data_IF_270806741542
#
_entry.id   IF_270806741542
#
_cell.length_a   1.000
_cell.length_b   1.000
_cell.length_c   1.000
_cell.angle_alpha   90.00
_cell.angle_beta   90.00
_cell.angle_gamma   90.00
#
_symmetry.space_group_name_H-M   'P 1'
#
loop_
_entity.id
_entity.type
_entity.pdbx_description
1 polymer ?
#
# COMPACT_ATOMS: atom_id res chain seq x y z
N UNK A 1 -1.22 -53.00 63.92
CA UNK A 1 -0.75 -51.53 63.52
C UNK A 1 -0.05 -51.47 62.48
N UNK A 2 0.52 -52.65 61.06
CA UNK A 2 1.22 -52.75 59.76
C UNK A 2 0.29 -51.82 58.69
N UNK A 3 -1.34 -52.22 59.12
CA UNK A 3 -1.80 -51.33 57.52
C UNK A 3 -2.42 -49.80 57.83
N UNK A 4 -2.45 -49.56 58.93
CA UNK A 4 -2.01 -47.86 58.56
C UNK A 4 -0.71 -46.98 58.50
N UNK A 5 0.14 -47.67 58.49
CA UNK A 5 1.71 -47.29 58.28
C UNK A 5 1.74 -47.18 56.69
N UNK A 6 1.51 -48.37 56.37
CA UNK A 6 1.18 -48.71 54.47
C UNK A 6 0.82 -47.30 53.96
N UNK A 7 -0.31 -47.56 54.34
CA UNK A 7 -1.43 -46.51 53.99
C UNK A 7 -0.84 -44.87 54.01
N UNK A 8 -0.25 -44.37 54.79
CA UNK A 8 0.40 -43.18 55.55
C UNK A 8 1.51 -43.03 54.32
N UNK A 9 2.39 -44.27 54.97
CA UNK A 9 3.19 -43.97 53.43
C UNK A 9 3.10 -44.08 51.80
N UNK A 10 2.23 -44.07 51.43
CA UNK A 10 1.13 -44.38 50.28
C UNK A 10 1.14 -42.55 49.61
N UNK A 11 0.37 -42.11 50.84
CA UNK A 11 -0.63 -41.00 50.71
C UNK A 11 0.73 -40.02 50.54
N UNK A 12 1.85 -40.14 51.73
CA UNK A 12 2.94 -38.97 51.41
C UNK A 12 3.06 -39.23 49.90
N UNK A 13 3.79 -40.30 49.80
CA UNK A 13 4.38 -40.69 48.18
C UNK A 13 3.39 -40.08 47.08
N UNK A 14 1.74 -40.18 47.02
CA UNK A 14 1.36 -39.46 46.58
C UNK A 14 1.70 -37.98 46.21
N UNK A 15 1.67 -37.44 47.59
CA UNK A 15 2.11 -35.99 47.94
C UNK A 15 3.06 -35.03 47.48
N UNK A 16 3.95 -36.24 47.76
CA UNK A 16 5.00 -35.67 46.85
C UNK A 16 5.37 -36.00 45.47
N UNK A 17 4.51 -36.45 44.77
CA UNK A 17 4.52 -36.95 43.57
C UNK A 17 3.63 -35.89 42.72
N UNK A 18 2.66 -34.99 43.47
CA UNK A 18 1.73 -34.28 43.23
C UNK A 18 2.47 -33.25 43.23
N UNK A 19 3.02 -32.51 44.29
CA UNK A 19 3.88 -31.56 44.14
C UNK A 19 4.94 -31.42 43.52
N UNK A 20 5.52 -32.38 42.79
CA UNK A 20 6.87 -32.22 41.85
C UNK A 20 5.74 -32.00 40.39
N UNK A 21 4.87 -32.73 40.00
CA UNK A 21 3.94 -32.32 39.32
C UNK A 21 3.58 -31.07 39.19
N UNK A 22 3.23 -30.51 40.20
CA UNK A 22 2.89 -28.74 39.84
C UNK A 22 4.08 -27.98 39.56
N UNK A 23 5.05 -28.46 40.62
CA UNK A 23 6.37 -28.04 40.19
C UNK A 23 6.82 -27.73 38.95
N UNK A 24 7.34 -29.12 38.06
CA UNK A 24 6.95 -28.91 36.82
C UNK A 24 6.45 -28.43 36.09
N UNK A 25 5.33 -28.52 36.23
CA UNK A 25 4.12 -27.93 35.37
C UNK A 25 4.20 -26.22 35.52
N UNK A 26 4.07 -25.84 36.90
CA UNK A 26 4.81 -24.54 37.12
C UNK A 26 5.99 -23.86 36.45
N UNK A 27 6.68 -24.55 35.89
CA UNK A 27 8.94 -24.46 35.74
C UNK A 27 8.02 -24.42 33.66
N UNK A 28 7.29 -25.68 33.54
CA UNK A 28 7.45 -25.48 32.07
C UNK A 28 6.38 -24.46 31.70
N UNK A 29 5.23 -23.99 32.17
CA UNK A 29 4.33 -22.89 32.11
C UNK A 29 5.57 -21.41 32.06
N UNK A 30 6.62 -21.04 33.03
CA UNK A 30 6.90 -20.14 33.17
C UNK A 30 8.13 -20.30 31.83
N UNK A 31 8.84 -21.24 31.45
CA UNK A 31 9.71 -21.45 30.25
C UNK A 31 9.08 -21.18 29.24
N UNK A 32 7.86 -21.71 29.02
CA UNK A 32 6.45 -21.31 27.91
C UNK A 32 6.73 -19.80 27.52
N UNK A 33 6.00 -19.37 28.91
CA UNK A 33 5.78 -17.74 29.37
C UNK A 33 7.62 -17.11 28.55
N UNK A 34 8.24 -17.21 28.68
CA UNK A 34 9.36 -16.86 28.74
C UNK A 34 9.77 -16.80 26.90
N UNK A 35 9.60 -18.10 26.78
CA UNK A 35 9.94 -18.16 25.35
C UNK A 35 8.83 -17.27 24.61
N UNK A 36 7.92 -17.16 24.92
CA UNK A 36 6.57 -16.31 24.34
C UNK A 36 7.19 -15.18 24.63
N UNK A 37 7.74 -14.59 25.57
CA UNK A 37 7.86 -13.15 26.11
C UNK A 37 9.05 -12.98 25.26
N UNK A 38 9.73 -13.50 24.72
CA UNK A 38 11.45 -13.24 24.55
C UNK A 38 11.00 -13.23 22.61
N UNK A 39 10.08 -14.51 22.34
CA UNK A 39 9.59 -14.73 21.07
C UNK A 39 9.00 -13.30 20.50
N UNK A 40 7.63 -12.66 21.26
CA UNK A 40 7.26 -10.92 21.30
C UNK A 40 8.22 -10.50 21.24
N UNK A 41 9.69 -10.33 22.05
CA UNK A 41 10.81 -9.12 22.11
C UNK A 41 11.39 -8.71 21.10
N UNK A 42 11.56 -10.25 20.20
CA UNK A 42 12.23 -10.35 19.33
C UNK A 42 11.26 -9.81 18.00
N UNK A 43 10.45 -10.30 18.04
CA UNK A 43 9.08 -9.81 16.50
C UNK A 43 8.76 -8.61 17.02
N UNK A 44 9.32 -8.02 17.99
CA UNK A 44 8.75 -6.89 18.12
C UNK A 44 9.30 -6.14 18.94
N UNK A 45 10.90 -6.27 18.82
CA UNK A 45 11.71 -4.96 19.02
C UNK A 45 11.95 -3.44 19.70
N UNK A 46 10.80 -2.96 18.56
CA UNK A 46 10.23 -1.65 18.38
C UNK A 46 9.29 -1.32 19.77
N UNK A 47 8.68 -2.17 20.06
CA UNK A 47 7.51 -1.92 21.39
C UNK A 47 8.15 -2.45 22.16
N UNK A 48 8.71 -2.92 22.28
CA UNK A 48 9.56 -3.25 23.52
C UNK A 48 10.50 -2.00 24.10
N UNK A 49 11.31 -1.86 23.10
CA UNK A 49 12.25 -0.69 23.40
C UNK A 49 11.56 0.56 23.71
N UNK A 50 10.39 0.69 23.13
CA UNK A 50 9.71 1.66 23.81
C UNK A 50 8.96 1.82 25.06
N UNK A 51 8.82 0.43 25.42
CA UNK A 51 7.92 0.46 26.77
C UNK A 51 8.89 0.32 27.68
N UNK A 52 10.59 -0.11 27.32
CA UNK A 52 11.33 -0.55 27.85
C UNK A 52 12.17 1.36 28.51
N UNK A 53 12.19 2.36 27.32
CA UNK A 53 12.29 3.92 27.28
C UNK A 53 11.03 4.33 28.29
N UNK A 54 10.21 3.91 28.22
CA UNK A 54 8.84 4.71 28.88
C UNK A 54 9.03 4.48 30.53
N UNK A 55 9.07 3.20 30.81
CA UNK A 55 9.82 2.38 32.32
C UNK A 55 10.73 3.03 33.09
N UNK A 56 11.47 2.95 31.98
CA UNK A 56 13.01 3.90 32.80
C UNK A 56 12.76 5.32 32.50
N UNK A 57 12.18 6.04 31.71
CA UNK A 57 11.69 7.68 31.74
C UNK A 57 10.78 7.50 33.27
N UNK A 58 9.78 6.84 33.18
CA UNK A 58 8.57 6.92 34.16
C UNK A 58 9.84 6.52 35.61
N UNK A 59 10.76 5.63 36.15
CA UNK A 59 11.37 5.62 37.16
C UNK A 59 12.18 6.41 37.24
N UNK A 60 13.18 7.35 36.10
CA UNK A 60 14.05 8.41 36.30
C UNK A 60 13.36 9.40 36.74
N UNK A 61 12.51 10.18 36.21
CA UNK A 61 11.88 11.37 35.88
C UNK A 61 10.33 11.25 36.36
N UNK A 62 9.46 10.34 36.83
CA UNK A 62 8.38 10.49 37.11
C UNK A 62 7.53 10.20 36.60
N UNK A 63 6.38 10.18 36.72
CA UNK A 63 4.77 10.15 35.70
C UNK A 63 5.07 11.76 35.13
N UNK A 64 4.32 12.20 36.04
CA UNK A 64 4.10 14.06 35.70
C UNK A 64 4.74 14.64 34.28
N UNK A 65 6.20 14.22 34.37
CA UNK A 65 7.25 14.66 33.23
C UNK A 65 7.09 14.17 31.71
N UNK A 66 6.62 12.82 32.13
CA UNK A 66 6.31 12.43 30.64
C UNK A 66 4.09 12.45 30.25
N UNK A 67 3.61 12.84 30.96
CA UNK A 67 2.57 13.19 30.71
C UNK A 67 2.61 14.91 30.30
N UNK A 68 3.37 15.50 30.73
CA UNK A 68 3.92 16.60 30.33
C UNK A 68 4.39 16.74 28.69
N UNK A 69 5.13 16.25 28.68
CA UNK A 69 5.97 16.05 27.05
C UNK A 69 5.05 15.50 26.44
N UNK A 70 4.33 14.31 26.52
CA UNK A 70 3.23 13.88 25.70
C UNK A 70 2.09 15.02 25.54
N UNK A 71 1.45 15.48 26.42
CA UNK A 71 0.90 16.80 26.40
C UNK A 71 1.32 17.76 25.36
N UNK A 72 2.40 18.10 25.34
CA UNK A 72 3.29 19.23 24.55
C UNK A 72 3.00 18.98 23.32
N UNK A 73 3.76 17.65 22.84
CA UNK A 73 3.43 16.77 22.07
C UNK A 73 2.15 16.80 20.65
N UNK A 74 1.57 16.62 21.70
CA UNK A 74 0.37 16.46 21.34
C UNK A 74 -0.54 17.71 20.75
N UNK A 75 0.06 18.62 21.61
CA UNK A 75 -0.57 20.41 21.57
C UNK A 75 0.19 20.55 19.49
N UNK A 76 1.37 20.59 19.91
CA UNK A 76 1.93 20.79 18.78
C UNK A 76 1.66 20.56 17.07
N UNK A 77 1.42 19.13 17.65
CA UNK A 77 0.79 17.98 16.43
C UNK A 77 -0.55 18.36 16.04
N UNK A 78 -1.06 18.72 17.02
CA UNK A 78 -2.55 19.25 16.79
C UNK A 78 -2.89 20.33 16.58
N UNK A 79 -2.07 21.63 16.60
CA UNK A 79 -1.75 22.81 16.25
C UNK A 79 -1.07 22.67 14.52
N UNK A 80 -0.01 21.93 14.62
CA UNK A 80 0.04 21.51 13.08
C UNK A 80 -0.60 21.10 12.50
N UNK A 81 -1.56 19.99 12.49
CA UNK A 81 -2.68 19.63 12.10
C UNK A 81 -3.70 20.25 11.60
N UNK A 82 -4.31 21.36 12.43
CA UNK A 82 -5.21 22.77 12.57
C UNK A 82 -4.62 23.44 11.46
N UNK A 83 -2.82 24.25 11.53
CA UNK A 83 -2.77 24.87 9.94
C UNK A 83 -2.72 24.12 8.71
N UNK A 84 -1.97 23.10 8.78
CA UNK A 84 -1.67 22.53 7.49
C UNK A 84 -1.41 21.05 7.64
N UNK A 85 -2.87 20.28 7.52
CA UNK A 85 -3.05 19.23 7.13
C UNK A 85 -2.58 18.11 6.17
N UNK A 86 -1.79 19.44 5.18
CA UNK A 86 -1.35 18.89 4.12
C UNK A 86 -0.12 18.46 4.30
N UNK A 87 0.97 19.54 4.91
CA UNK A 87 2.26 19.40 5.09
C UNK A 87 2.33 18.23 5.95
N UNK A 88 1.88 18.31 7.11
CA UNK A 88 1.87 17.19 8.21
C UNK A 88 1.98 15.73 7.50
N UNK A 89 0.61 15.32 6.92
CA UNK A 89 0.73 14.30 6.26
C UNK A 89 1.76 14.17 5.32
N UNK A 90 2.23 14.70 4.16
CA UNK A 90 3.35 14.67 3.64
C UNK A 90 4.94 14.67 4.21
N UNK A 91 4.76 15.54 5.14
CA UNK A 91 6.48 15.06 6.27
C UNK A 91 6.34 13.71 7.23
N UNK A 92 5.56 13.46 7.86
CA UNK A 92 5.14 12.62 8.85
C UNK A 92 4.58 11.67 8.47
N UNK A 93 2.96 12.18 8.30
CA UNK A 93 1.59 10.89 8.06
C UNK A 93 2.49 10.01 6.90
N UNK A 94 2.43 10.27 5.80
CA UNK A 94 2.74 9.10 4.98
C UNK A 94 3.92 8.39 5.52
N UNK A 95 5.05 8.77 6.08
CA UNK A 95 6.16 7.91 6.59
C UNK A 95 5.49 6.94 7.57
N UNK A 96 4.61 7.51 8.22
CA UNK A 96 4.43 6.86 10.19
C UNK A 96 3.83 5.49 9.13
N UNK A 97 2.15 6.11 8.38
CA UNK A 97 1.83 5.46 7.66
C UNK A 97 2.18 4.61 7.22
N UNK A 98 3.34 4.35 5.93
CA UNK A 98 4.05 3.72 5.17
C UNK A 98 4.92 2.70 6.44
N UNK A 99 5.13 2.65 7.39
CA UNK A 99 5.64 1.98 8.69
C UNK A 99 4.84 1.21 9.17
N UNK A 100 3.99 1.73 9.63
CA UNK A 100 2.59 1.19 10.45
C UNK A 100 2.38 0.16 9.39
N UNK A 101 1.99 0.61 8.27
CA UNK A 101 1.00 -0.53 6.98
C UNK A 101 2.40 -1.67 6.93
N UNK A 102 3.60 -1.59 6.64
CA UNK A 102 4.71 -2.24 6.81
C UNK A 102 4.76 -3.10 7.63
N UNK A 103 4.84 -3.10 8.71
CA UNK A 103 5.27 -3.90 9.74
C UNK A 103 3.91 -4.62 10.07
N UNK A 104 2.24 -3.87 10.65
CA UNK A 104 0.93 -4.25 10.94
C UNK A 104 0.40 -5.19 9.80
N UNK A 105 0.24 -4.85 8.54
CA UNK A 105 -0.51 -5.46 7.34
C UNK A 105 0.73 -5.95 6.35
N UNK A 106 1.62 -5.42 5.91
CA UNK A 106 2.52 -6.18 4.45
C UNK A 106 3.43 -7.00 5.29
N UNK A 107 4.35 -7.11 6.35
CA UNK A 107 5.27 -7.78 6.96
C UNK A 107 4.40 -8.73 7.06
N UNK A 108 3.56 -9.32 7.97
CA UNK A 108 3.01 -10.66 8.65
C UNK A 108 1.96 -10.95 7.30
N UNK A 109 1.72 -10.46 6.95
CA UNK A 109 0.33 -10.99 5.98
C UNK A 109 0.23 -11.06 4.35
N UNK A 110 1.46 -10.32 3.84
CA UNK A 110 1.90 -10.33 2.24
C UNK A 110 2.47 -11.95 1.78
N UNK A 111 3.28 -12.56 2.93
CA UNK A 111 3.82 -13.69 2.45
C UNK A 111 2.61 -14.86 2.09
N UNK A 112 1.47 -14.54 3.32
CA UNK A 112 0.59 -15.30 3.29
C UNK A 112 -0.44 -14.94 1.81
N UNK A 113 -0.24 -14.20 1.35
CA UNK A 113 -1.11 -13.48 0.01
C UNK A 113 -0.66 -14.10 -0.81
N UNK A 114 0.98 -14.14 -0.85
CA UNK A 114 1.73 -14.42 -2.38
C UNK A 114 1.34 -16.20 -2.45
N UNK A 115 1.66 -16.56 -1.35
CA UNK A 115 1.49 -17.75 -1.49
C UNK A 115 -0.21 -18.23 -1.51
N UNK A 116 -1.51 -17.84 -1.39
CA UNK A 116 -2.10 -17.97 -1.62
C UNK A 116 -2.68 -17.70 -3.50
N UNK A 117 -2.37 -16.97 -3.93
CA UNK A 117 -1.82 -16.07 -5.12
C UNK A 117 -0.91 -17.34 -6.61
N UNK A 118 0.16 -18.61 -5.20
CA UNK A 118 0.64 -19.30 -6.17
C UNK A 118 1.64 -18.98 -6.75
N UNK A 119 2.35 -17.56 -5.95
CA UNK A 119 3.14 -16.68 -6.13
C UNK A 119 4.40 -17.12 -5.10
N UNK A 120 4.56 -18.43 -4.62
CA UNK A 120 5.83 -19.06 -4.04
C UNK A 120 5.89 -20.16 -4.46
N UNK A 121 7.58 -20.15 -4.68
CA UNK A 121 8.35 -21.03 -5.16
C UNK A 121 8.61 -22.15 -4.23
N UNK A 122 8.30 -23.30 -3.92
CA UNK A 122 8.94 -24.70 -3.40
C UNK A 122 9.76 -25.32 -4.60
N UNK A 123 10.83 -25.06 -4.20
CA UNK A 123 11.93 -26.20 -4.56
C UNK A 123 11.47 -27.49 -4.06
N UNK A 124 10.66 -28.21 -4.64
CA UNK A 124 10.63 -29.36 -5.07
C UNK A 124 11.19 -30.43 -5.50
N UNK A 125 12.76 -30.41 -5.37
CA UNK A 125 14.05 -31.40 -5.62
C UNK A 125 13.21 -32.87 -5.70
N UNK A 126 12.45 -33.47 -6.53
CA UNK A 126 12.01 -34.44 -7.12
C UNK A 126 12.30 -35.92 -6.29
N UNK A 127 12.13 -36.18 -5.29
CA UNK A 127 12.73 -36.94 -4.54
C UNK A 127 13.39 -38.21 -5.77
N UNK A 128 14.30 -38.09 -5.78
CA UNK A 128 15.61 -39.28 -6.59
C UNK A 128 15.68 -40.14 -5.37
N UNK A 129 14.24 -41.31 -5.29
CA UNK A 129 14.62 -42.63 -4.97
C UNK A 129 16.14 -43.05 -5.29
N UNK A 130 17.01 -43.09 -4.35
CA UNK A 130 18.09 -43.68 -4.76
C UNK A 130 18.09 -45.01 -3.62
N UNK A 131 17.38 -45.95 -5.16
CA UNK A 131 17.06 -47.58 -4.62
C UNK A 131 18.50 -48.08 -4.75
N UNK A 132 19.16 -48.35 -3.12
CA UNK A 132 20.41 -49.35 -3.04
C UNK A 132 20.00 -50.37 -3.32
N UNK A 133 20.06 -51.19 -4.28
CA UNK A 133 19.74 -52.82 -4.55
C UNK A 133 19.94 -53.78 -4.03
N UNK A 134 20.85 -53.32 -2.89
CA UNK A 134 21.76 -54.24 -2.08
C UNK A 134 21.77 -53.74 -0.48
N UNK A 135 21.18 -54.43 0.53
CA UNK A 135 20.84 -54.72 1.63
C UNK A 135 19.81 -54.02 2.11
N UNK A 136 19.46 -54.91 2.88
CA UNK A 136 18.08 -54.33 4.10
C UNK A 136 18.54 -53.42 4.97
N UNK A 137 17.81 -52.33 4.57
CA UNK A 137 18.62 -50.97 5.31
C UNK A 137 17.00 -50.25 5.51
N UNK A 138 16.38 -49.99 6.79
CA UNK A 138 15.41 -48.53 6.85
C UNK A 138 15.44 -47.67 5.55
N UNK A 139 14.37 -47.93 4.79
CA UNK A 139 14.15 -46.64 3.97
C UNK A 139 13.56 -45.50 5.09
N UNK A 140 15.25 -44.70 4.93
CA UNK A 140 15.14 -43.21 5.90
C UNK A 140 14.84 -42.05 4.76
N UNK A 141 13.09 -42.33 4.71
CA UNK A 141 12.28 -40.88 3.78
C UNK A 141 13.19 -39.31 4.99
N UNK A 142 14.74 -39.14 4.26
CA UNK A 142 14.41 -38.12 4.62
C UNK A 142 13.61 -36.96 4.28
N UNK A 143 12.44 -36.64 4.94
CA UNK A 143 11.24 -35.52 4.36
C UNK A 143 12.18 -34.54 4.34
N UNK A 144 13.34 -33.62 3.04
CA UNK A 144 14.24 -32.66 3.08
C UNK A 144 12.78 -31.78 3.15
N UNK A 145 12.93 -31.01 3.74
CA UNK A 145 11.88 -29.66 4.17
C UNK A 145 12.01 -28.82 3.16
N UNK A 146 10.73 -29.03 2.28
CA UNK A 146 10.93 -28.28 0.81
C UNK A 146 10.86 -26.48 2.03
N UNK A 147 11.80 -25.93 1.15
CA UNK A 147 12.04 -24.70 1.60
C UNK A 147 11.58 -23.54 0.62
N UNK A 148 10.26 -23.30 1.22
CA UNK A 148 9.01 -22.07 0.37
C UNK A 148 9.89 -20.38 0.59
N UNK A 149 10.18 -20.23 -0.80
CA UNK A 149 11.18 -18.96 -0.91
C UNK A 149 10.08 -18.23 -1.42
N UNK A 150 9.68 -17.17 -0.42
CA UNK A 150 8.65 -16.13 -0.72
C UNK A 150 9.31 -14.73 -0.65
N UNK A 151 8.92 -14.26 -1.71
CA UNK A 151 9.73 -12.78 -2.56
C UNK A 151 10.05 -11.83 -0.90
N UNK A 152 11.05 -11.13 -0.82
CA UNK A 152 11.77 -10.40 0.36
C UNK A 152 10.88 -9.23 0.27
N UNK A 153 10.38 -8.36 1.36
CA UNK A 153 9.92 -7.17 1.26
C UNK A 153 10.77 -5.87 1.56
N UNK A 154 11.07 -5.09 0.66
CA UNK A 154 12.48 -4.57 0.09
C UNK A 154 11.82 -3.26 1.13
N UNK A 155 10.77 -2.90 0.84
CA UNK A 155 10.01 -1.21 1.29
C UNK A 155 8.27 -1.29 1.17
N UNK A 156 7.97 -0.36 1.75
CA UNK A 156 6.19 -0.01 1.31
C UNK A 156 6.43 1.80 1.79
N UNK A 157 5.74 2.11 0.90
CA UNK A 157 5.73 3.59 1.00
C UNK A 157 4.49 3.90 0.34
N UNK A 158 3.63 4.91 0.99
CA UNK A 158 2.21 5.14 0.93
C UNK A 158 2.42 6.52 1.24
N UNK A 159 1.28 6.50 -0.33
CA UNK A 159 0.56 8.02 -0.79
C UNK A 159 -0.76 8.43 -0.55
N UNK A 160 -1.53 9.38 -1.15
CA UNK A 160 -2.49 9.59 -0.62
C UNK A 160 -3.68 9.13 -0.75
N UNK A 161 -3.84 7.83 -1.81
CA UNK A 161 -4.37 6.82 -2.11
C UNK A 161 -4.08 5.22 -2.47
N UNK A 162 -2.84 5.08 -2.69
CA UNK A 162 -2.04 4.16 -3.10
C UNK A 162 -1.09 3.94 -2.12
N UNK A 163 -0.78 2.29 -1.94
CA UNK A 163 0.39 1.76 -1.00
C UNK A 163 1.04 0.99 -2.18
N UNK A 164 2.54 1.24 -2.12
CA UNK A 164 3.57 1.36 -2.82
C UNK A 164 4.33 -0.26 -2.33
N UNK A 165 4.32 -1.61 -2.51
CA UNK A 165 4.62 -2.05 -1.61
C UNK A 165 6.10 -2.99 -2.72
N UNK A 166 7.34 -2.56 -2.33
CA UNK A 166 8.49 -3.32 -2.91
C UNK A 166 8.59 -4.52 -2.57
N UNK A 167 9.03 -5.35 -3.66
CA UNK A 167 8.98 -7.03 -3.25
C UNK A 167 10.10 -7.05 -4.28
N UNK A 168 11.20 -8.31 -3.76
CA UNK A 168 12.71 -8.68 -4.61
C UNK A 168 11.77 -10.41 -4.91
N UNK A 169 11.54 -9.94 -6.09
CA UNK A 169 11.21 -11.59 -6.85
C UNK A 169 12.67 -12.76 -6.13
N UNK A 170 12.21 -13.89 -6.50
CA UNK A 170 13.04 -15.46 -6.20
C UNK A 170 13.47 -15.48 -7.25
N UNK A 171 14.54 -15.90 -7.43
CA UNK A 171 15.07 -16.91 -8.49
C UNK A 171 14.04 -17.82 -9.12
N UNK A 172 13.91 -17.83 -10.50
CA UNK A 172 12.78 -18.33 -11.44
C UNK A 172 11.60 -17.68 -11.44
N UNK A 173 11.12 -16.74 -10.75
CA UNK A 173 9.54 -15.93 -10.99
C UNK A 173 10.08 -14.64 -11.71
N UNK A 174 8.99 -14.50 -12.57
CA UNK A 174 8.85 -13.67 -13.62
C UNK A 174 7.94 -12.28 -13.61
N UNK A 175 7.93 -10.85 -13.61
CA UNK A 175 7.41 -10.04 -13.32
C UNK A 175 6.00 -10.77 -14.01
N UNK A 176 5.85 -11.24 -15.17
CA UNK A 176 4.65 -11.76 -15.58
C UNK A 176 3.39 -12.48 -14.82
N UNK A 177 4.38 -13.26 -14.20
CA UNK A 177 3.39 -14.16 -13.33
C UNK A 177 2.78 -13.35 -12.20
N UNK A 178 3.06 -12.30 -11.76
CA UNK A 178 2.83 -11.25 -10.66
C UNK A 178 1.46 -10.47 -11.75
N UNK A 179 1.86 -10.04 -13.02
CA UNK A 179 0.77 -9.30 -13.62
C UNK A 179 -0.46 -10.16 -13.70
N UNK A 180 -0.62 -11.85 -14.65
CA UNK A 180 -1.23 -12.72 -14.28
C UNK A 180 -2.10 -12.26 -12.81
N UNK A 181 -1.66 -12.52 -11.85
CA UNK A 181 -2.06 -12.76 -10.20
C UNK A 181 -2.56 -11.68 -9.85
N UNK A 182 -2.57 -10.34 -10.42
CA UNK A 182 -3.12 -8.72 -9.97
C UNK A 182 -4.38 -8.58 -9.42
N UNK A 183 -5.05 -9.22 -10.35
CA UNK A 183 -7.02 -9.53 -9.46
C UNK A 183 -6.93 -10.24 -8.47
N UNK A 184 -5.81 -11.20 -8.31
CA UNK A 184 -6.20 -12.37 -7.19
C UNK A 184 -5.50 -11.94 -6.03
N UNK A 185 -4.01 -11.05 -6.04
CA UNK A 185 -4.16 -9.72 -5.05
C UNK A 185 -4.64 -8.69 -4.25
N UNK A 186 -5.56 -8.37 -5.46
CA UNK A 186 -6.83 -7.49 -5.20
C UNK A 186 -7.58 -7.75 -4.94
N UNK A 187 -8.33 -8.95 -4.79
CA UNK A 187 -9.15 -9.56 -4.01
C UNK A 187 -8.74 -9.98 -2.64
N UNK A 188 -7.46 -10.66 -2.54
CA UNK A 188 -6.51 -11.08 -1.02
C UNK A 188 -6.56 -10.31 -0.95
N UNK A 189 -6.12 -9.04 -0.98
CA UNK A 189 -6.06 -7.79 0.18
C UNK A 189 -7.50 -7.06 0.43
N UNK A 190 -8.36 -7.31 -0.64
CA UNK A 190 -9.81 -6.33 -0.24
C UNK A 190 -9.91 -5.35 -0.82
N UNK A 191 -8.96 -5.15 -1.64
CA UNK A 191 -8.87 -3.55 -2.61
C UNK A 191 -9.72 -3.36 -4.23
N UNK A 192 -10.06 -2.48 -4.34
CA UNK A 192 -10.58 -2.54 -6.05
C UNK A 192 -9.77 -2.86 -6.62
N UNK A 193 -8.46 -1.67 -6.48
CA UNK A 193 -7.09 -1.84 -7.82
C UNK A 193 -6.17 -2.80 -7.00
N UNK A 194 -5.54 -3.32 -7.96
CA UNK A 194 -4.01 -3.64 -7.62
C UNK A 194 -3.19 -3.55 -9.31
N UNK A 195 -2.12 -2.55 -8.93
CA UNK A 195 -1.39 -2.79 -10.08
C UNK A 195 0.22 -3.57 -9.81
N UNK A 196 0.84 -3.60 -10.56
CA UNK A 196 1.86 -4.12 -11.04
C UNK A 196 2.70 -3.51 -11.41
N UNK A 197 4.00 -2.91 -11.35
CA UNK A 197 5.21 -2.02 -12.11
C UNK A 197 6.39 -2.64 -11.56
N UNK A 198 7.25 -2.76 -12.85
CA UNK A 198 8.76 -3.28 -12.73
C UNK A 198 9.20 -1.73 -12.34
N UNK A 199 9.98 -2.06 -11.69
CA UNK A 199 11.35 -0.85 -10.72
C UNK A 199 12.84 -0.90 -11.27
N UNK A 200 13.04 -2.34 -11.58
CA UNK A 200 14.34 -2.41 -11.76
C UNK A 200 14.33 -4.00 -11.84
N UNK A 201 15.43 -4.96 -12.60
CA UNK A 201 15.46 -5.90 -13.10
C UNK A 201 15.24 -7.10 -11.52
N UNK A 202 14.35 -7.69 -11.11
CA UNK A 202 14.10 -8.90 -9.94
C UNK A 202 13.55 -7.63 -9.10
N UNK A 203 13.07 -6.70 -9.05
CA UNK A 203 12.39 -5.86 -8.22
C UNK A 203 10.55 -5.01 -8.94
N UNK A 204 9.86 -5.43 -7.94
CA UNK A 204 8.47 -5.27 -8.70
C UNK A 204 7.96 -4.66 -6.96
N UNK A 205 7.21 -3.76 -7.87
CA UNK A 205 6.00 -2.94 -7.03
C UNK A 205 4.86 -3.39 -7.50
N UNK A 206 4.19 -3.69 -6.11
CA UNK A 206 3.07 -4.09 -6.21
C UNK A 206 2.01 -3.28 -5.38
N UNK A 207 1.31 -2.30 -6.29
CA UNK A 207 0.53 -1.05 -5.91
C UNK A 207 -0.80 -1.39 -5.63
N UNK A 208 -1.40 -1.20 -4.55
CA UNK A 208 -2.87 -1.30 -3.85
C UNK A 208 -3.24 0.03 -3.88
N UNK A 209 -4.37 0.00 -4.24
CA UNK A 209 -5.50 1.33 -4.04
C UNK A 209 -6.20 1.16 -3.13
N UNK A 210 -5.88 1.91 -1.99
CA UNK A 210 -6.40 2.17 -0.61
C UNK A 210 -7.54 2.91 -0.65
N UNK A 211 -7.59 4.32 -1.63
CA UNK A 211 -8.53 5.28 -1.67
C UNK A 211 -8.47 5.87 -3.05
N UNK A 212 -10.09 5.40 -3.92
CA UNK A 212 -10.12 6.31 -4.74
C UNK A 212 -10.21 7.45 -4.75
N UNK A 213 -9.97 8.22 -5.03
CA UNK A 213 -9.60 9.86 -4.79
C UNK A 213 -10.71 10.67 -5.98
N UNK A 214 -10.64 9.50 -7.29
CA UNK A 214 -11.31 10.03 -8.38
C UNK A 214 -13.08 9.34 -8.56
N UNK A 215 -13.04 8.89 -7.48
CA UNK A 215 -14.72 8.04 -7.09
C UNK A 215 -15.50 9.52 -7.27
N UNK A 216 -15.44 10.84 -6.98
CA UNK A 216 -16.35 11.85 -6.48
C UNK A 216 -15.83 12.77 -8.06
N UNK A 217 -16.38 13.55 -9.45
CA UNK A 217 -16.81 14.12 -10.04
C UNK A 217 -15.41 15.03 -8.98
N UNK A 218 -14.89 15.60 -10.18
CA UNK A 218 -13.73 16.59 -9.60
C UNK A 218 -14.34 17.94 -10.01
N UNK A 219 -14.77 19.02 -9.46
CA UNK A 219 -15.64 20.06 -9.63
C UNK A 219 -14.48 20.74 -10.91
N UNK A 220 -15.76 21.30 -11.86
CA UNK A 220 -14.80 21.88 -12.96
C UNK A 220 -14.96 23.50 -12.03
N UNK A 221 -13.50 24.17 -12.77
CA UNK A 221 -13.16 25.41 -11.95
C UNK A 221 -14.52 26.10 -12.40
N UNK A 222 -14.48 27.20 -11.19
CA UNK A 222 -15.54 28.31 -11.31
C UNK A 222 -15.41 29.30 -12.56
N UNK A 223 -16.69 29.14 -13.34
CA UNK A 223 -16.55 29.93 -14.53
C UNK A 223 -16.65 31.34 -14.17
N UNK A 224 -17.46 31.61 -13.19
CA UNK A 224 -17.66 33.18 -12.86
C UNK A 224 -16.35 33.50 -12.46
N UNK A 225 -15.52 33.23 -11.85
CA UNK A 225 -14.24 33.57 -11.38
C UNK A 225 -13.23 33.94 -12.94
N UNK A 226 -13.50 32.87 -13.71
CA UNK A 226 -12.84 32.91 -15.02
C UNK A 226 -13.29 34.03 -15.49
N UNK A 227 -14.68 34.44 -15.77
CA UNK A 227 -14.74 35.74 -16.41
C UNK A 227 -14.26 36.84 -16.05
N UNK A 228 -13.63 37.66 -14.93
CA UNK A 228 -12.90 38.04 -14.32
C UNK A 228 -11.43 38.51 -14.52
N UNK A 229 -10.73 36.86 -14.85
CA UNK A 229 -9.57 36.99 -15.44
C UNK A 229 -8.85 37.40 -16.90
N UNK A 230 -8.27 38.40 -16.73
CA UNK A 230 -7.69 38.67 -17.83
C UNK A 230 -6.48 37.21 -18.85
N UNK A 231 -6.98 37.02 -19.59
CA UNK A 231 -6.49 35.80 -20.70
C UNK A 231 -4.76 35.96 -20.78
N UNK A 232 -4.06 36.85 -20.59
CA UNK A 232 -2.45 37.16 -20.66
C UNK A 232 -2.13 36.29 -18.98
N UNK A 233 -2.82 36.31 -17.51
CA UNK A 233 -2.52 35.75 -16.77
C UNK A 233 -2.54 34.42 -16.92
N UNK A 234 -2.73 34.08 -17.54
CA UNK A 234 -3.24 32.29 -18.03
C UNK A 234 -1.53 31.87 -18.32
N UNK A 235 -1.58 30.74 -17.40
CA UNK A 235 0.00 29.90 -17.81
C UNK A 235 -0.41 28.82 -18.79
N UNK A 236 -0.11 29.22 -19.84
CA UNK A 236 -0.51 28.15 -21.44
C UNK A 236 0.58 27.03 -21.42
N UNK A 237 1.69 27.19 -20.28
CA UNK A 237 2.56 25.95 -20.08
C UNK A 237 2.20 25.28 -18.77
N UNK A 238 1.36 25.86 -18.43
CA UNK A 238 0.92 24.59 -16.84
C UNK A 238 -0.76 24.88 -16.86
N UNK A 239 -1.59 24.52 -17.77
CA UNK A 239 -2.91 24.72 -17.53
C UNK A 239 -3.86 23.43 -17.13
N UNK A 240 -3.89 23.72 -16.34
CA UNK A 240 -5.08 22.89 -15.35
C UNK A 240 -5.87 21.78 -16.12
N UNK A 241 -5.83 20.48 -15.80
CA UNK A 241 -6.84 19.47 -16.43
C UNK A 241 -7.29 18.34 -15.85
N UNK A 242 -7.04 18.90 -14.53
CA UNK A 242 -7.89 17.84 -13.11
C UNK A 242 -7.22 17.55 -12.32
N UNK A 243 -7.45 16.44 -11.82
CA UNK A 243 -6.58 15.60 -10.45
C UNK A 243 -5.76 14.61 -10.70
N UNK A 244 -4.67 14.43 -10.63
CA UNK A 244 -4.45 12.99 -10.55
C UNK A 244 -4.74 12.17 -9.47
N UNK A 245 -4.79 10.19 -9.80
CA UNK A 245 -5.13 9.60 -8.58
C UNK A 245 -4.49 9.66 -7.24
N UNK A 246 -3.38 10.40 -6.83
CA UNK A 246 -2.56 10.92 -5.88
C UNK A 246 -3.32 12.35 -5.24
N UNK A 247 -4.18 12.82 -6.06
CA UNK A 247 -4.89 13.74 -5.39
C UNK A 247 -4.02 15.21 -5.78
N UNK A 248 -3.48 15.36 -6.50
CA UNK A 248 -2.25 16.35 -6.80
C UNK A 248 -3.31 17.21 -8.15
N UNK A 249 -2.90 17.88 -8.00
CA UNK A 249 -3.45 19.21 -9.72
C UNK A 249 -2.45 18.41 -10.56
N UNK A 250 -3.67 17.98 -11.71
CA UNK A 250 -2.84 17.77 -12.90
C UNK A 250 -2.96 18.92 -13.78
N UNK A 251 -1.50 19.11 -14.53
CA UNK A 251 -1.04 20.33 -15.38
C UNK A 251 -0.93 19.83 -17.05
N UNK A 252 -1.10 20.12 -17.98
CA UNK A 252 -0.76 19.97 -19.22
C UNK A 252 -0.06 20.92 -20.07
N UNK A 253 1.10 21.41 -19.94
CA UNK A 253 1.38 22.39 -21.05
C UNK A 253 1.28 22.31 -22.90
N UNK A 254 0.67 23.32 -22.62
CA UNK A 254 0.21 23.41 -24.40
C UNK A 254 1.19 24.07 -25.13
N UNK A 255 1.91 25.52 -24.61
CA UNK A 255 2.56 25.71 -25.04
C UNK A 255 4.28 26.14 -24.66
N UNK A 256 5.57 26.00 -25.60
CA UNK A 256 6.60 26.12 -25.33
C UNK A 256 7.12 24.97 -25.45
N UNK A 257 8.93 24.67 -25.36
CA UNK A 257 9.36 23.39 -25.50
C UNK A 257 9.04 22.13 -25.21
N UNK A 258 8.50 22.28 -24.41
CA UNK A 258 7.73 21.28 -23.62
C UNK A 258 6.48 21.11 -24.04
N UNK A 259 5.99 21.32 -25.16
CA UNK A 259 3.98 21.24 -25.69
C UNK A 259 4.11 20.20 -25.53
N UNK A 260 2.87 19.59 -24.92
CA UNK A 260 2.46 18.23 -25.04
C UNK A 260 1.48 17.73 -26.14
N UNK A 261 1.25 17.06 -27.13
CA UNK A 261 0.43 16.38 -28.04
C UNK A 261 0.10 15.41 -27.36
N UNK A 262 -1.41 15.15 -27.23
CA UNK A 262 -2.57 14.70 -26.11
C UNK A 262 -2.52 13.16 -27.35
N UNK A 263 -2.74 12.30 -27.08
CA UNK A 263 -3.92 11.17 -27.92
C UNK A 263 -4.46 10.71 -26.43
N UNK A 264 -5.81 10.74 -26.53
CA UNK A 264 -6.66 10.21 -26.20
C UNK A 264 -7.31 8.80 -26.09
N UNK A 265 -7.31 8.32 -25.35
CA UNK A 265 -8.82 6.90 -25.87
C UNK A 265 -9.14 6.16 -24.64
N UNK A 266 -10.37 6.16 -24.85
CA UNK A 266 -11.40 5.37 -23.88
C UNK A 266 -12.50 4.13 -24.23
N UNK A 267 -12.96 3.54 -23.34
CA UNK A 267 -14.32 2.95 -24.03
C UNK A 267 -15.36 4.08 -23.48
N UNK A 268 -16.83 4.10 -24.63
CA UNK A 268 -17.89 4.76 -24.46
C UNK A 268 -18.11 4.64 -22.75
N UNK A 269 -18.59 6.20 -21.88
CA UNK A 269 -18.65 6.56 -21.03
C UNK A 269 -17.46 6.68 -19.87
N UNK A 270 -16.46 6.30 -20.38
CA UNK A 270 -15.14 6.43 -19.57
C UNK A 270 -14.50 7.87 -18.95
N UNK A 271 -15.46 8.76 -19.97
CA UNK A 271 -15.11 10.27 -19.94
C UNK A 271 -14.08 10.46 -21.03
N UNK A 272 -13.48 10.08 -21.73
CA UNK A 272 -12.53 10.31 -22.76
C UNK A 272 -12.43 12.00 -22.87
N UNK A 273 -13.67 12.78 -23.02
CA UNK A 273 -13.78 13.97 -23.33
C UNK A 273 -13.87 14.56 -22.77
N UNK A 274 -13.66 14.70 -20.94
CA UNK A 274 -12.99 15.17 -20.31
C UNK A 274 -11.85 15.77 -19.91
N UNK A 275 -10.86 15.05 -20.47
CA UNK A 275 -9.13 14.57 -20.71
C UNK A 275 -9.35 16.05 -21.53
N UNK A 276 -10.01 16.25 -23.08
CA UNK A 276 -10.31 17.36 -24.03
C UNK A 276 -10.82 18.78 -23.31
N UNK A 277 -11.95 18.75 -22.81
CA UNK A 277 -12.41 19.73 -21.98
C UNK A 277 -12.28 20.21 -20.70
N UNK A 278 -11.60 19.55 -19.74
CA UNK A 278 -11.08 20.29 -18.80
C UNK A 278 -9.96 21.29 -18.79
N UNK A 279 -8.68 21.33 -20.35
CA UNK A 279 -7.75 22.26 -20.29
C UNK A 279 -8.55 22.98 -21.41
N UNK A 280 -9.33 23.28 -22.23
CA UNK A 280 -10.37 24.06 -22.81
C UNK A 280 -10.50 25.00 -21.93
N UNK A 281 -11.57 24.56 -20.57
CA UNK A 281 -12.30 25.69 -19.81
C UNK A 281 -11.65 26.09 -18.98
N UNK A 282 -10.20 25.63 -19.06
CA UNK A 282 -9.20 26.05 -17.67
C UNK A 282 -8.33 27.30 -18.87
N UNK A 283 -8.55 27.50 -20.10
CA UNK A 283 -7.75 28.63 -20.72
C UNK A 283 -8.83 29.30 -21.52
N UNK A 284 -10.50 29.42 -20.99
CA UNK A 284 -11.09 30.22 -21.38
C UNK A 284 -10.96 31.57 -21.40
N UNK A 285 -10.32 32.27 -20.60
CA UNK A 285 -9.91 33.44 -21.05
C UNK A 285 -8.95 34.22 -21.43
N UNK A 286 -8.28 33.34 -22.02
CA UNK A 286 -7.41 33.24 -23.35
C UNK A 286 -7.61 32.61 -24.80
N UNK A 287 -8.94 32.01 -24.70
CA UNK A 287 -9.52 32.00 -25.92
C UNK A 287 -10.83 33.33 -26.06
N UNK A 288 -11.07 33.93 -25.11
CA UNK A 288 -12.16 35.04 -24.84
C UNK A 288 -11.12 36.27 -25.71
N UNK A 289 -9.99 36.50 -25.36
CA UNK A 289 -9.22 37.48 -25.49
C UNK A 289 -8.73 37.06 -26.95
N UNK A 290 -8.50 36.19 -27.30
CA UNK A 290 -8.07 35.80 -28.90
C UNK A 290 -6.82 35.47 -28.46
N UNK A 291 -6.37 35.36 -27.47
CA UNK A 291 -4.38 34.71 -27.23
C UNK A 291 -5.01 33.71 -27.87
N UNK A 292 -5.58 32.70 -27.81
CA UNK A 292 -5.83 31.16 -28.42
C UNK A 292 -7.02 30.78 -29.25
N UNK A 293 -6.66 30.24 -30.45
CA UNK A 293 -8.04 29.64 -31.09
C UNK A 293 -7.84 28.10 -31.34
N UNK A 294 -9.08 27.63 -31.14
CA UNK A 294 -9.19 26.68 -30.85
C UNK A 294 -9.71 25.90 -32.56
N UNK A 295 -9.50 24.68 -32.96
CA UNK A 295 -9.84 24.27 -34.22
C UNK A 295 -10.31 22.70 -33.98
N UNK A 296 -11.48 22.36 -34.60
CA UNK A 296 -11.75 20.92 -34.10
C UNK A 296 -12.60 20.16 -35.13
N UNK A 297 -11.97 19.30 -35.28
CA UNK A 297 -12.71 18.29 -36.40
C UNK A 297 -13.31 16.89 -35.39
N UNK A 298 -14.80 17.17 -35.56
CA UNK A 298 -15.51 16.21 -34.88
C UNK A 298 -16.55 15.34 -36.22
N UNK A 299 -16.04 14.31 -36.76
CA UNK A 299 -16.72 13.34 -37.79
C UNK A 299 -17.93 13.29 -37.80
N UNK A 300 -18.64 13.16 -36.05
CA UNK A 300 -19.46 12.32 -35.14
C UNK A 300 -20.30 13.64 -34.77
N UNK A 301 -19.96 15.16 -34.80
CA UNK A 301 -20.80 15.59 -34.36
C UNK A 301 -21.64 16.11 -33.26
N UNK A 302 -21.42 15.28 -32.23
CA UNK A 302 -21.78 15.10 -30.91
C UNK A 302 -20.98 15.58 -29.69
N UNK A 303 -20.11 15.64 -29.86
CA UNK A 303 -19.35 15.93 -28.98
C UNK A 303 -18.49 17.04 -28.90
N UNK A 304 -18.10 17.94 -29.90
CA UNK A 304 -17.60 19.36 -30.60
C UNK A 304 -18.52 20.37 -30.68
N UNK A 305 -19.51 19.56 -30.98
CA UNK A 305 -21.53 20.79 -31.04
C UNK A 305 -21.49 21.76 -30.05
N UNK A 306 -21.07 21.50 -28.70
CA UNK A 306 -21.15 22.12 -27.51
C UNK A 306 -20.34 23.34 -27.28
N UNK A 307 -19.16 22.98 -28.38
CA UNK A 307 -18.24 24.14 -28.31
C UNK A 307 -18.24 25.16 -29.43
N UNK A 308 -19.12 24.88 -30.05
CA UNK A 308 -19.40 25.66 -31.57
C UNK A 308 -19.26 27.30 -31.57
N UNK A 309 -19.40 27.72 -30.26
CA UNK A 309 -18.99 29.35 -30.27
C UNK A 309 -17.64 29.61 -29.75
N UNK A 310 -17.16 28.88 -29.74
CA UNK A 310 -15.20 28.71 -28.92
C UNK A 310 -14.75 28.57 -30.04
N UNK A 311 -15.14 27.97 -31.28
CA UNK A 311 -14.42 27.59 -32.38
C UNK A 311 -14.39 28.35 -33.33
N UNK A 312 -13.14 28.42 -33.79
CA UNK A 312 -12.91 29.48 -34.87
C UNK A 312 -13.51 28.14 -36.23
N UNK A 313 -13.22 27.59 -36.50
CA UNK A 313 -13.58 26.71 -37.81
C UNK A 313 -13.97 25.38 -37.29
N UNK A 314 -14.95 24.98 -37.07
CA UNK A 314 -15.62 23.19 -37.25
C UNK A 314 -15.82 23.12 -38.81
N UNK A 315 -15.75 21.66 -39.59
CA UNK A 315 -16.36 21.49 -41.05
C UNK A 315 -17.54 20.87 -40.77
N UNK A 316 -18.50 21.22 -41.03
CA UNK A 316 -19.68 20.12 -40.73
C UNK A 316 -19.21 18.85 -41.48
N UNK A 317 -20.22 18.31 -40.69
CA UNK A 317 -20.40 16.68 -41.19
C UNK A 317 -20.88 16.31 -42.85
N UNK A 318 -20.21 15.75 -43.09
CA UNK A 318 -20.15 15.39 -44.50
C UNK A 318 -21.68 14.84 -44.41
N UNK A 319 -22.63 15.38 -44.90
CA UNK A 319 -24.15 14.70 -45.37
C UNK A 319 -23.75 13.29 -46.51
N UNK A 320 -23.72 12.42 -45.61
CA UNK A 320 -24.07 10.88 -46.61
C UNK A 320 -25.41 10.99 -46.41
N UNK A 321 -25.85 11.56 -48.03
CA UNK A 321 -26.80 10.65 -48.81
C UNK A 321 -26.72 9.07 -48.71
#
# INVERSE_FOLDING_TARGET
MGVTQDRKALIAMFEALAAMAVVFLALWWLLKALVWLFTQVVTHWRTSLTLLVLMAWWHWWGWPSLALTLSVITLLLGVWRWIDVLSLDTWAGRWLRAWWLRWTIYAPKLPDWLHACGLSISDTTTPMVTVNLVGRNKIRRHRHQSIIRVPKILGVKSSASWDEVRVRLVTGQKPEDFDTATRALASTRGVARCQIRELTPNVISIDFQRRNLLTNPVTCPDLTAMTTLDGVSVDLRRVWAGHTEYGQPWHLPLTGSASCHTLTAGASGAGENSIMWCPLVSIAPAIRDGLVRVSGIDPKSMELAYGRGISTAMPSPVQKH
#
